data_IF_237462531883
#
_entry.id   IF_237462531883
#
_cell.length_a   1.000
_cell.length_b   1.000
_cell.length_c   1.000
_cell.angle_alpha   90.00
_cell.angle_beta   90.00
_cell.angle_gamma   90.00
#
_symmetry.space_group_name_H-M   'P 1'
#
loop_
_entity.id
_entity.type
_entity.pdbx_description
1 polymer ?
#
# COMPACT_ATOMS: atom_id res chain seq x y z
N UNK A 1 18.62 -1.20 -10.58
CA UNK A 1 19.22 0.29 -9.89
C UNK A 1 18.28 1.35 -9.13
N UNK A 2 18.69 1.51 -8.14
CA UNK A 2 18.34 2.61 -7.16
C UNK A 2 18.04 3.63 -7.47
N UNK A 3 18.30 4.15 -8.39
CA UNK A 3 18.24 5.89 -9.30
C UNK A 3 16.29 5.31 -9.72
N UNK A 4 16.04 4.45 -10.11
CA UNK A 4 14.97 4.30 -11.19
C UNK A 4 13.53 4.34 -9.53
N UNK A 5 13.82 3.81 -8.42
CA UNK A 5 13.15 3.36 -7.47
C UNK A 5 12.75 4.86 -6.84
N UNK A 6 13.60 5.57 -6.43
CA UNK A 6 13.92 6.62 -6.05
C UNK A 6 12.41 7.84 -7.03
N UNK A 7 13.11 8.00 -8.19
CA UNK A 7 12.22 8.44 -9.16
C UNK A 7 11.18 8.11 -9.34
N UNK A 8 10.47 7.21 -9.22
CA UNK A 8 9.33 6.46 -9.06
C UNK A 8 8.51 6.91 -8.09
N UNK A 9 8.70 6.58 -6.77
CA UNK A 9 8.09 7.56 -5.36
C UNK A 9 8.25 8.49 -5.48
N UNK A 10 9.01 9.25 -5.94
CA UNK A 10 8.52 11.00 -5.65
C UNK A 10 7.58 11.04 -6.85
N UNK A 11 7.66 10.67 -7.88
CA UNK A 11 5.77 11.04 -8.68
C UNK A 11 4.67 10.42 -8.17
N UNK A 12 5.36 9.02 -7.52
CA UNK A 12 3.93 8.46 -6.28
C UNK A 12 3.24 9.14 -5.56
N UNK A 13 4.29 10.21 -5.09
CA UNK A 13 4.41 10.90 -3.43
C UNK A 13 3.08 12.48 -4.31
N UNK A 14 4.02 12.74 -5.36
CA UNK A 14 2.82 13.51 -5.70
C UNK A 14 1.54 13.35 -6.38
N UNK A 15 1.21 12.67 -6.71
CA UNK A 15 0.13 11.89 -7.19
C UNK A 15 -0.95 11.36 -6.05
N UNK A 16 0.02 10.98 -4.81
CA UNK A 16 -0.79 10.33 -3.46
C UNK A 16 -1.20 12.20 -3.07
N UNK A 17 -0.50 12.99 -3.55
CA UNK A 17 -0.65 14.55 -2.77
C UNK A 17 -2.11 15.16 -3.88
N UNK A 18 -1.86 15.06 -4.87
CA UNK A 18 -2.97 15.73 -5.74
C UNK A 18 -4.10 14.90 -5.66
N UNK A 19 -4.11 13.64 -5.37
CA UNK A 19 -5.12 12.48 -5.21
C UNK A 19 -5.89 12.71 -3.74
N UNK A 20 -5.32 13.24 -2.64
CA UNK A 20 -5.58 13.39 -1.22
C UNK A 20 -6.48 15.05 -1.94
N UNK A 21 -5.94 15.59 -2.46
CA UNK A 21 -6.92 17.31 -2.57
C UNK A 21 -8.00 16.93 -3.39
N UNK A 22 -8.43 15.78 -4.49
CA UNK A 22 -9.07 16.42 -5.41
C UNK A 22 -10.29 15.12 -4.54
N UNK A 23 -10.06 14.29 -3.73
CA UNK A 23 -11.22 13.44 -2.61
C UNK A 23 -10.99 12.20 -3.58
N UNK A 24 -10.00 11.99 -4.15
CA UNK A 24 -9.71 10.21 -5.22
C UNK A 24 -9.52 9.36 -4.19
N UNK A 25 -10.05 8.59 -4.02
CA UNK A 25 -9.52 7.77 -2.79
C UNK A 25 -9.04 6.73 -3.24
N UNK A 26 -9.89 5.70 -4.36
CA UNK A 26 -9.49 4.85 -5.50
C UNK A 26 -8.11 5.08 -5.99
N UNK A 27 -7.72 6.16 -6.27
CA UNK A 27 -6.83 6.65 -6.36
C UNK A 27 -5.68 6.63 -5.76
N UNK A 28 -5.69 7.24 -4.48
CA UNK A 28 -4.93 7.08 -2.96
C UNK A 28 -4.51 5.71 -2.77
N UNK A 29 -5.59 4.64 -2.99
CA UNK A 29 -5.50 3.65 -2.73
C UNK A 29 -4.38 2.56 -3.50
N UNK A 30 -4.96 2.75 -4.68
CA UNK A 30 -3.84 2.20 -5.38
C UNK A 30 -2.16 2.65 -5.96
N UNK A 31 -2.44 4.13 -5.58
CA UNK A 31 -0.68 4.81 -5.11
C UNK A 31 0.41 4.03 -4.44
N UNK A 32 -0.45 4.22 -3.09
CA UNK A 32 0.09 3.54 -2.25
C UNK A 32 0.09 1.98 -1.89
N UNK A 33 -0.06 1.21 -2.73
CA UNK A 33 -0.01 -0.49 -3.09
C UNK A 33 1.32 -0.24 -3.88
N UNK A 34 0.79 0.64 -4.72
CA UNK A 34 2.37 0.38 -5.71
C UNK A 34 3.70 0.92 -5.05
N UNK A 35 3.40 1.99 -4.35
CA UNK A 35 4.79 2.60 -3.23
C UNK A 35 5.44 1.65 -2.21
N UNK A 36 4.12 0.32 -1.92
CA UNK A 36 4.46 -0.68 -1.02
C UNK A 36 5.78 -1.32 -1.85
N UNK A 37 4.61 -2.14 -2.99
CA UNK A 37 6.00 -2.98 -4.06
C UNK A 37 7.36 -2.45 -4.07
N UNK A 38 7.35 -1.23 -4.16
CA UNK A 38 8.40 -0.48 -5.03
C UNK A 38 9.54 -0.25 -3.57
N UNK A 39 8.93 -0.15 -2.53
CA UNK A 39 9.84 -0.61 -1.56
C UNK A 39 10.07 -2.18 -0.77
N UNK A 40 9.03 -2.79 -1.05
CA UNK A 40 9.71 -3.89 -0.94
C UNK A 40 10.77 -4.87 -2.23
N UNK A 41 11.03 -4.28 -3.54
CA UNK A 41 11.80 -4.35 -4.56
C UNK A 41 12.68 -4.00 -4.49
N UNK A 42 12.95 -2.39 -3.31
CA UNK A 42 14.19 -1.77 -2.72
C UNK A 42 14.72 -2.47 -1.37
N UNK A 43 14.24 -3.57 -0.96
CA UNK A 43 14.61 -4.66 0.08
C UNK A 43 14.22 -3.53 1.74
N UNK A 44 13.16 -2.35 1.70
CA UNK A 44 12.49 -1.90 2.36
C UNK A 44 11.46 -2.23 2.87
N UNK A 45 11.22 -3.51 3.55
CA UNK A 45 10.50 -4.06 3.91
C UNK A 45 9.57 -3.86 4.85
N UNK A 46 9.56 -3.19 5.98
CA UNK A 46 8.72 -2.29 6.67
C UNK A 46 8.07 -0.84 5.86
N UNK A 47 9.08 -0.33 5.30
CA UNK A 47 7.79 1.00 4.41
C UNK A 47 6.88 0.05 3.45
N UNK A 48 7.17 -1.39 3.00
CA UNK A 48 5.95 -1.74 2.08
C UNK A 48 4.88 -1.92 2.95
N UNK A 49 5.46 -3.02 3.95
CA UNK A 49 4.19 -3.09 4.64
C UNK A 49 3.15 -1.63 5.45
N UNK A 50 3.83 -0.56 5.72
CA UNK A 50 3.59 0.51 5.92
C UNK A 50 2.02 0.99 4.75
N UNK A 51 3.50 1.06 3.49
CA UNK A 51 2.54 1.56 2.24
C UNK A 51 1.10 0.44 1.95
N UNK A 52 1.19 -0.78 2.25
CA UNK A 52 -0.13 -1.80 2.18
C UNK A 52 -0.82 -1.37 2.87
N UNK A 53 -0.42 -1.72 4.30
CA UNK A 53 -1.66 -1.37 5.43
C UNK A 53 -2.31 0.42 4.87
N UNK A 54 -1.98 1.17 4.55
CA UNK A 54 -2.67 2.41 4.56
C UNK A 54 -3.45 2.19 3.00
N UNK A 55 -3.05 1.48 1.79
CA UNK A 55 -3.79 0.88 1.16
C UNK A 55 -4.90 0.51 1.38
N UNK A 56 -4.72 -0.90 2.42
CA UNK A 56 -5.70 -1.82 3.23
C UNK A 56 -6.88 -0.97 3.72
N UNK A 57 -6.05 0.27 4.78
CA UNK A 57 -7.36 0.91 5.30
C UNK A 57 -8.81 1.73 4.74
N UNK A 58 -7.91 2.23 3.65
CA UNK A 58 -8.70 3.39 2.19
C UNK A 58 -9.70 2.18 1.26
N UNK A 59 -8.87 0.99 1.15
CA UNK A 59 -10.02 -0.03 0.33
C UNK A 59 -10.99 -0.67 1.41
N UNK A 60 -10.31 -0.81 2.75
CA UNK A 60 -12.06 -1.38 3.35
C UNK A 60 -12.46 -0.26 3.99
N UNK A 61 -12.75 0.96 3.21
CA UNK A 61 -13.29 1.80 4.03
C UNK A 61 -14.28 2.25 2.75
N UNK A 62 -13.67 1.74 0.89
CA UNK A 62 -14.40 2.28 -0.14
C UNK A 62 -15.06 1.06 0.01
N UNK A 63 -15.32 0.00 -0.14
CA UNK A 63 -15.23 -1.10 -0.52
C UNK A 63 -14.54 -1.43 -1.57
N UNK A 64 -13.20 -1.28 -2.09
CA UNK A 64 -12.38 -1.35 -3.37
C UNK A 64 -11.74 -3.21 -3.54
N UNK A 65 -12.96 -3.53 -3.79
CA UNK A 65 -13.02 -4.97 -3.97
C UNK A 65 -11.44 -5.49 -4.70
N UNK A 66 -11.06 -4.91 -5.79
CA UNK A 66 -10.14 -5.27 -6.79
C UNK A 66 -9.28 -5.65 -5.88
N UNK A 67 -8.88 -3.64 -5.19
CA UNK A 67 -7.26 -3.74 -4.34
C UNK A 67 -7.51 -4.53 -3.33
N UNK A 68 -8.59 -5.16 -2.69
CA UNK A 68 -8.82 -5.95 -1.10
C UNK A 68 -8.32 -7.41 -1.92
N UNK A 69 -8.23 -7.52 -2.88
CA UNK A 69 -8.42 -9.27 -3.87
C UNK A 69 -6.71 -8.93 -3.75
N UNK A 70 -6.30 -7.75 -4.14
CA UNK A 70 -4.68 -8.13 -4.62
C UNK A 70 -3.56 -8.27 -3.00
N UNK A 71 -4.40 -7.81 -2.12
CA UNK A 71 -4.27 -7.26 -0.93
C UNK A 71 -4.11 -8.30 0.01
N UNK A 72 -5.29 -9.86 0.02
CA UNK A 72 -5.58 -10.99 0.13
C UNK A 72 -4.02 -12.09 -0.48
N UNK A 73 -4.09 -12.12 -1.71
CA UNK A 73 -2.97 -12.58 -2.44
C UNK A 73 -1.39 -12.55 -2.05
N UNK A 74 -1.43 -11.16 -1.50
CA UNK A 74 -0.42 -10.49 -1.06
C UNK A 74 -0.34 -10.77 0.60
N UNK A 75 -1.11 -10.86 1.18
CA UNK A 75 -0.94 -11.62 2.72
C UNK A 75 -0.63 -12.99 2.83
N UNK A 76 -1.22 -13.56 1.64
CA UNK A 76 -1.00 -15.31 1.62
C UNK A 76 0.83 -15.28 1.35
N UNK A 77 1.18 -14.50 0.39
CA UNK A 77 2.44 -14.60 -0.16
C UNK A 77 3.36 -14.16 1.11
N UNK A 78 2.88 -13.61 1.76
CA UNK A 78 4.17 -13.18 3.50
C UNK A 78 3.78 -13.98 4.88
N UNK A 79 3.08 -15.34 4.08
CA UNK A 79 2.47 -16.02 5.01
C UNK A 79 1.38 -15.45 6.06
N UNK A 80 0.29 -14.89 5.64
CA UNK A 80 -0.74 -14.39 6.19
C UNK A 80 -2.02 -15.43 6.12
N UNK A 81 -3.34 -15.73 6.15
CA UNK A 81 -4.84 -16.61 5.83
C UNK A 81 -5.19 -15.39 4.98
N UNK A 82 -5.40 -14.47 5.59
CA UNK A 82 -6.41 -13.88 5.09
C UNK A 82 -6.09 -12.02 5.57
N UNK A 83 -7.00 -11.27 4.97
CA UNK A 83 -7.07 -9.69 5.23
C UNK A 83 -6.68 -8.93 6.74
N UNK A 84 -6.84 -10.24 7.81
CA UNK A 84 -6.45 -9.92 8.75
C UNK A 84 -5.08 -9.51 8.90
N UNK A 85 -4.09 -10.25 8.40
CA UNK A 85 -2.80 -9.94 8.16
C UNK A 85 -2.16 -8.61 8.38
N UNK A 86 -3.03 -7.41 7.36
CA UNK A 86 -2.83 -6.60 7.65
C UNK A 86 -3.54 -5.38 8.57
N UNK A 87 -4.65 -6.24 9.31
CA UNK A 87 -4.74 -5.68 10.66
C UNK A 87 -4.12 -5.59 11.72
N UNK A 88 -3.28 -6.96 11.82
CA UNK A 88 -2.29 -7.58 13.06
C UNK A 88 -1.05 -6.16 12.53
N UNK A 89 -0.43 -6.00 11.41
CA UNK A 89 0.34 -5.87 11.01
C UNK A 89 0.19 -4.12 11.50
N UNK A 90 -0.88 -3.49 11.33
CA UNK A 90 -0.90 -1.77 11.62
C UNK A 90 -1.44 -1.75 13.19
N UNK A 91 -1.90 -2.88 13.90
CA UNK A 91 -1.84 -3.20 15.28
C UNK A 91 -0.16 -3.20 15.79
N UNK A 92 0.87 -3.70 15.32
CA UNK A 92 1.93 -4.05 15.65
C UNK A 92 2.77 -2.69 15.27
N UNK A 93 2.53 -1.55 13.88
CA UNK A 93 2.43 -0.59 13.74
C UNK A 93 1.77 1.09 14.80
N UNK A 94 0.87 0.79 15.53
CA UNK A 94 0.15 1.55 15.84
C UNK A 94 -0.47 2.56 15.12
N UNK A 95 -0.75 1.82 13.98
CA UNK A 95 -1.59 3.25 12.98
C UNK A 95 -2.96 2.32 12.17
#
# INVERSE_FOLDING_TARGET
>A
NQVDYETALRYLEQSLEIRREIGDRSGMCATLFNMGHIHSQNNDQQKAEMHWVKSYHIAKQIGYAQVLSALENLAQQLGGNDLSFWDAIAEKMGI
#
